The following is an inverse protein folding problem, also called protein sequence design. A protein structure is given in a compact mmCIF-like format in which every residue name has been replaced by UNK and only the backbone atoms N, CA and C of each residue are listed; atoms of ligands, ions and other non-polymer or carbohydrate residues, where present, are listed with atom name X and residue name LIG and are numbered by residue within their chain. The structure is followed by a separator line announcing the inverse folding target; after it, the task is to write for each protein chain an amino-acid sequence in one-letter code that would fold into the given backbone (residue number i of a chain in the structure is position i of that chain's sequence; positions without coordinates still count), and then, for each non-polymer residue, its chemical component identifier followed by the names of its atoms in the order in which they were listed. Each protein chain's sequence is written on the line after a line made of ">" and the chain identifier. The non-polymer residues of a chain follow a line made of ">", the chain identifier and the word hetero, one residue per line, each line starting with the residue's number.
data_IF_330730787474
#
_entry.id   IF_330730787474
#
_cell.length_a   1.000
_cell.length_b   1.000
_cell.length_c   1.000
_cell.angle_alpha   90.00
_cell.angle_beta   90.00
_cell.angle_gamma   90.00
#
_symmetry.space_group_name_H-M   'P 1'
#
loop_
_entity.id
_entity.type
_entity.pdbx_description
1 polymer ?
#
# COMPACT_ATOMS: atom_id res chain seq x y z
N UNK A 1 40.64 -1.39 -21.60
CA UNK A 1 39.58 -1.24 -22.68
C UNK A 1 38.32 -1.55 -21.40
N UNK A 2 38.86 -1.42 -20.14
CA UNK A 2 37.66 -1.66 -18.76
C UNK A 2 36.99 -0.77 -18.24
N UNK A 3 37.43 0.29 -18.40
CA UNK A 3 37.11 1.82 -17.46
C UNK A 3 35.59 2.55 -18.11
N UNK A 4 35.10 1.99 -19.53
CA UNK A 4 34.04 2.12 -20.12
C UNK A 4 32.97 1.88 -19.44
N UNK A 5 32.58 0.93 -18.67
CA UNK A 5 31.49 0.33 -17.79
C UNK A 5 31.23 0.58 -16.65
N UNK A 6 31.82 1.52 -15.87
CA UNK A 6 31.61 1.42 -14.86
C UNK A 6 30.51 2.55 -14.24
N UNK A 7 30.52 3.94 -15.46
CA UNK A 7 29.68 4.81 -15.17
C UNK A 7 27.98 3.87 -15.66
N UNK A 8 28.10 2.92 -16.52
CA UNK A 8 26.62 2.38 -16.90
C UNK A 8 26.11 1.47 -15.67
N UNK A 9 26.79 1.16 -15.01
CA UNK A 9 26.99 -0.11 -13.66
C UNK A 9 26.05 1.10 -12.35
N UNK A 10 26.63 2.40 -12.16
CA UNK A 10 26.26 3.39 -11.39
C UNK A 10 25.19 4.03 -12.02
N UNK A 11 24.83 4.12 -12.86
CA UNK A 11 23.73 4.81 -13.55
C UNK A 11 22.39 3.94 -13.16
N UNK A 12 22.56 2.56 -13.23
CA UNK A 12 21.52 1.46 -13.68
C UNK A 12 21.28 1.38 -12.10
N UNK A 13 22.06 1.58 -11.10
CA UNK A 13 21.75 1.13 -9.31
C UNK A 13 20.82 2.20 -9.18
N UNK A 14 21.42 3.67 -9.89
CA UNK A 14 20.64 4.94 -9.26
C UNK A 14 19.16 5.22 -9.42
N UNK A 15 19.14 4.35 -10.55
CA UNK A 15 17.82 4.18 -11.79
C UNK A 15 16.68 3.39 -10.62
N UNK A 16 17.42 2.34 -10.43
CA UNK A 16 16.58 1.04 -9.24
C UNK A 16 16.38 1.99 -7.85
N UNK A 17 17.30 2.84 -7.40
CA UNK A 17 16.62 3.27 -5.70
C UNK A 17 16.09 4.12 -5.84
N UNK A 18 15.96 4.69 -7.30
CA UNK A 18 14.83 6.25 -7.43
C UNK A 18 13.77 5.80 -8.00
N UNK A 19 13.29 4.11 -8.17
CA UNK A 19 12.19 3.74 -8.61
C UNK A 19 11.55 3.08 -7.13
N UNK A 20 12.06 3.34 -5.51
CA UNK A 20 11.48 2.63 -5.08
C UNK A 20 10.79 3.72 -3.76
N UNK A 21 10.72 5.16 -4.05
CA UNK A 21 9.78 6.07 -2.95
C UNK A 21 8.54 5.68 -3.00
N UNK A 22 7.70 5.27 -2.03
CA UNK A 22 6.50 4.79 -2.00
C UNK A 22 5.95 6.13 -2.38
N UNK A 23 4.36 5.46 -3.11
CA UNK A 23 3.63 6.56 -3.33
C UNK A 23 3.33 7.43 -2.19
N UNK A 24 4.22 8.60 -1.93
CA UNK A 24 3.39 9.62 -0.68
C UNK A 24 2.27 9.63 -0.85
N UNK A 25 0.53 9.67 -0.62
CA UNK A 25 -0.33 11.03 -1.00
C UNK A 25 0.31 12.56 -1.26
N UNK A 26 -0.36 12.97 -2.14
CA UNK A 26 0.01 14.45 -2.54
C UNK A 26 -0.93 15.08 -1.51
N UNK A 27 0.46 15.80 -0.86
CA UNK A 27 -0.06 16.92 0.06
C UNK A 27 -1.32 17.98 0.05
N UNK A 28 -2.01 17.95 -1.11
CA UNK A 28 -3.12 18.53 -1.53
C UNK A 28 -4.00 18.10 -1.29
N UNK A 29 -4.27 16.44 -1.63
CA UNK A 29 -5.07 15.53 -1.26
C UNK A 29 -5.32 14.91 -0.02
N UNK A 30 -6.62 15.45 -0.01
CA UNK A 30 -7.16 14.19 1.32
C UNK A 30 -6.69 13.24 1.61
N UNK A 31 -6.02 12.96 2.89
CA UNK A 31 -5.47 11.73 3.60
C UNK A 31 -6.67 11.16 4.63
N UNK A 32 -6.41 9.40 4.73
CA UNK A 32 -7.14 8.83 4.97
C UNK A 32 -6.36 7.46 6.09
N UNK A 33 -6.49 7.77 7.10
CA UNK A 33 -6.13 6.18 7.93
C UNK A 33 -7.50 5.59 8.86
N UNK A 34 -7.53 4.33 8.16
CA UNK A 34 -8.47 3.73 8.38
C UNK A 34 -8.88 2.82 9.24
N UNK A 35 -9.18 2.61 10.64
CA UNK A 35 -9.41 1.56 11.63
C UNK A 35 -10.63 0.69 11.17
N UNK A 36 -10.05 -1.16 10.86
CA UNK A 36 -11.19 -1.40 10.31
C UNK A 36 -11.21 -2.74 11.30
N UNK A 37 -12.54 -3.41 11.80
CA UNK A 37 -12.78 -4.59 12.27
C UNK A 37 -13.60 -5.90 11.11
N UNK A 38 -12.82 -5.58 9.81
CA UNK A 38 -13.44 -6.32 8.75
C UNK A 38 -14.62 -7.05 8.16
N UNK A 39 -16.00 -6.62 8.79
CA UNK A 39 -16.87 -7.10 8.31
C UNK A 39 -17.18 -6.99 7.09
N UNK A 40 -18.28 -7.51 6.51
CA UNK A 40 -18.96 -7.62 4.88
C UNK A 40 -18.81 -5.97 4.65
N UNK A 41 -19.47 -5.08 5.34
CA UNK A 41 -19.46 -3.90 5.23
C UNK A 41 -17.88 -3.17 5.33
N UNK A 42 -17.14 -3.28 5.92
CA UNK A 42 -16.09 -2.88 5.61
C UNK A 42 -15.18 -2.87 4.67
N UNK A 43 -15.51 -4.57 3.95
CA UNK A 43 -14.92 -4.71 2.64
C UNK A 43 -15.59 -3.89 1.59
N UNK A 44 -16.59 -3.64 2.02
CA UNK A 44 -17.64 -2.37 1.02
C UNK A 44 -16.57 -1.39 1.37
N UNK A 45 -16.56 -0.77 2.25
CA UNK A 45 -15.96 0.37 2.05
C UNK A 45 -14.63 0.32 1.85
N UNK A 46 -13.94 -0.70 2.03
CA UNK A 46 -12.33 -0.74 1.18
C UNK A 46 -11.79 -0.82 0.05
N UNK A 47 -13.38 -1.70 -0.23
CA UNK A 47 -12.52 -1.82 -1.97
C UNK A 47 -13.34 -0.50 -2.44
N UNK A 48 -14.14 0.44 -2.08
CA UNK A 48 -14.76 1.66 -2.67
C UNK A 48 -13.55 2.69 -2.56
N UNK A 49 -12.85 2.57 -1.30
CA UNK A 49 -11.57 3.31 -1.06
C UNK A 49 -10.64 3.16 -2.01
N UNK A 50 -10.33 2.09 -2.37
CA UNK A 50 -9.13 1.24 -3.37
C UNK A 50 -9.40 1.86 -5.01
N UNK A 51 -11.14 1.47 -4.97
CA UNK A 51 -11.73 1.78 -6.47
C UNK A 51 -11.65 3.55 -6.65
N UNK A 52 -11.83 4.46 -5.90
CA UNK A 52 -11.60 5.59 -6.01
C UNK A 52 -10.49 6.40 -5.84
N UNK A 53 -9.07 5.21 -5.73
CA UNK A 53 -7.63 6.10 -6.04
C UNK A 53 -7.22 7.23 -4.76
N UNK A 54 -8.44 6.56 -3.40
CA UNK A 54 -8.00 7.90 -2.70
C UNK A 54 -6.57 7.62 -1.77
N UNK A 55 -6.15 8.50 -1.04
CA UNK A 55 -4.89 8.55 -0.39
C UNK A 55 -5.22 7.88 0.67
N UNK A 56 -4.75 6.43 1.01
CA UNK A 56 -5.03 5.81 2.30
C UNK A 56 -3.47 5.26 2.97
N UNK A 57 -3.06 6.32 4.08
CA UNK A 57 -1.88 6.12 4.61
C UNK A 57 -1.40 5.06 5.51
N UNK A 58 -2.19 4.53 5.86
CA UNK A 58 -2.47 3.41 7.07
C UNK A 58 -3.67 2.89 6.97
N UNK A 59 -3.67 1.47 7.37
CA UNK A 59 -4.99 0.48 7.76
C UNK A 59 -4.07 -0.06 8.96
N UNK A 60 -5.11 0.12 10.09
CA UNK A 60 -4.85 -0.49 11.25
C UNK A 60 -6.43 -1.39 11.52
N UNK A 61 -6.38 -2.68 12.02
CA UNK A 61 -6.96 -3.51 11.98
C UNK A 61 -7.16 -4.09 13.36
N UNK A 62 -8.50 -3.82 13.92
CA UNK A 62 -8.96 -4.23 15.25
C UNK A 62 -10.31 -5.36 15.27
N UNK A 63 -9.87 -6.34 16.59
CA UNK A 63 -10.99 -7.00 16.25
C UNK A 63 -12.72 -6.30 16.81
N UNK A 64 -13.83 -7.02 16.01
CA UNK A 64 -14.80 -6.86 16.20
C UNK A 64 -15.99 -7.72 15.45
N UNK A 65 -16.27 -7.75 14.87
CA UNK A 65 -17.50 -8.57 14.00
C UNK A 65 -16.83 -9.96 14.04
N UNK A 66 -15.19 -10.17 13.89
CA UNK A 66 -14.93 -11.55 14.09
C UNK A 66 -13.56 -11.26 15.07
N UNK A 67 -12.86 -12.27 15.29
CA UNK A 67 -11.97 -12.30 16.39
C UNK A 67 -10.36 -11.11 15.00
N UNK A 68 -9.53 -11.04 15.56
CA UNK A 68 -8.19 -10.70 15.63
C UNK A 68 -7.40 -11.06 13.93
N UNK A 69 -7.67 -12.57 14.24
CA UNK A 69 -7.11 -13.19 13.04
C UNK A 69 -7.96 -13.25 11.78
N UNK A 70 -9.02 -13.51 12.12
CA UNK A 70 -10.19 -13.32 10.63
C UNK A 70 -10.21 -12.13 10.28
N UNK A 71 -10.26 -10.88 11.02
CA UNK A 71 -10.24 -9.21 11.23
C UNK A 71 -9.35 -8.89 10.11
N UNK A 72 -7.82 -9.19 10.46
CA UNK A 72 -7.06 -9.08 9.62
C UNK A 72 -6.58 -9.87 8.29
N UNK A 73 -6.80 -10.99 8.45
CA UNK A 73 -7.15 -11.70 6.85
C UNK A 73 -8.05 -11.45 5.84
N UNK A 74 -9.16 -10.90 6.71
CA UNK A 74 -10.24 -10.89 5.67
C UNK A 74 -9.82 -9.07 5.22
N UNK A 75 -9.25 -8.70 6.02
CA UNK A 75 -8.62 -7.12 5.52
C UNK A 75 -7.93 -7.36 4.30
N UNK A 76 -6.56 -8.31 4.83
CA UNK A 76 -5.55 -8.42 3.55
C UNK A 76 -6.17 -9.24 2.49
N UNK A 77 -7.74 -9.92 1.90
CA UNK A 77 -7.84 -10.63 1.20
C UNK A 77 -8.61 -9.51 0.28
N UNK A 78 -8.87 -8.67 0.71
CA UNK A 78 -9.84 -7.58 0.06
C UNK A 78 -8.60 -6.35 -0.71
N UNK A 79 -7.02 -6.35 -0.03
CA UNK A 79 -5.99 -5.60 -0.57
C UNK A 79 -5.66 -6.11 -2.07
N UNK A 80 -5.46 -5.29 -2.84
CA UNK A 80 -4.52 -5.95 -3.99
C UNK A 80 -3.42 -6.24 -3.60
N UNK A 81 -3.13 -7.43 -4.41
CA UNK A 81 -1.70 -8.30 -4.66
C UNK A 81 -0.43 -7.41 -4.14
N UNK A 82 -0.45 -6.08 -4.65
CA UNK A 82 0.50 -5.15 -4.37
C UNK A 82 1.29 -4.90 -2.98
N UNK A 83 0.46 -5.28 -2.11
CA UNK A 83 0.46 -5.36 -0.41
C UNK A 83 0.66 -6.98 0.44
N UNK A 84 0.84 -7.81 -0.29
CA UNK A 84 0.63 -9.06 0.02
C UNK A 84 2.06 -9.92 -0.58
#
# INVERSE_FOLDING_TARGET
>A
MMLATLPLLAIAIAMCYSQEIPKRCDVSSMSYVLDVDTGVDDAMALMAMLSYNKCIEAITVVAGNTDMENAYNNTMRVLPRKFN
#
